data_IF_656408031332
#
_entry.id   IF_656408031332
#
_cell.length_a   1.000
_cell.length_b   1.000
_cell.length_c   1.000
_cell.angle_alpha   90.00
_cell.angle_beta   90.00
_cell.angle_gamma   90.00
#
_symmetry.space_group_name_H-M   'P 1'
#
loop_
_entity.id
_entity.type
_entity.pdbx_description
1 polymer ?
#
# COMPACT_ATOMS: atom_id res chain seq x y z
N UNK A 1 -15.99 -13.16 6.32
CA UNK A 1 -15.28 -11.92 6.12
C UNK A 1 -13.96 -11.79 7.73
N UNK A 2 -14.26 -12.73 8.42
CA UNK A 2 -13.32 -13.67 9.44
C UNK A 2 -12.35 -14.57 8.41
N UNK A 3 -12.95 -15.15 7.20
CA UNK A 3 -11.84 -16.04 6.23
C UNK A 3 -11.12 -15.38 5.72
N UNK A 4 -11.51 -13.51 5.59
CA UNK A 4 -10.45 -13.12 4.98
C UNK A 4 -9.76 -12.26 5.42
N UNK A 5 -9.49 -12.15 6.79
CA UNK A 5 -9.05 -11.95 7.45
C UNK A 5 -7.44 -12.94 8.21
N UNK A 6 -8.26 -14.33 8.31
CA UNK A 6 -7.54 -15.13 8.18
C UNK A 6 -6.67 -15.43 6.68
N UNK A 7 -7.19 -15.51 5.71
CA UNK A 7 -6.63 -15.69 4.65
C UNK A 7 -5.68 -14.74 4.29
N UNK A 8 -5.56 -13.57 4.18
CA UNK A 8 -4.72 -12.05 4.55
C UNK A 8 -3.39 -12.98 5.80
N UNK A 9 -3.58 -13.07 6.57
CA UNK A 9 -2.14 -13.53 7.74
C UNK A 9 -1.69 -14.83 7.24
N UNK A 10 -2.86 -15.43 6.51
CA UNK A 10 -1.72 -16.67 5.83
C UNK A 10 -1.20 -16.59 4.45
N UNK A 11 -1.26 -15.55 3.52
CA UNK A 11 -0.99 -15.53 2.86
C UNK A 11 0.08 -14.72 3.25
N UNK A 12 0.26 -13.50 4.42
CA UNK A 12 1.48 -12.92 4.83
C UNK A 12 2.48 -14.17 5.52
N UNK A 13 1.85 -14.97 5.57
CA UNK A 13 2.79 -16.00 6.33
C UNK A 13 3.49 -17.00 6.00
N UNK A 14 2.98 -17.12 4.88
CA UNK A 14 3.44 -17.96 3.68
C UNK A 14 3.97 -16.99 2.42
N UNK A 15 4.11 -15.52 2.05
CA UNK A 15 5.11 -15.01 2.16
C UNK A 15 6.22 -14.41 2.78
N UNK A 16 5.99 -14.59 4.50
CA UNK A 16 7.52 -13.83 5.02
C UNK A 16 7.98 -15.42 5.07
N UNK A 17 8.15 -16.61 4.98
CA UNK A 17 8.09 -17.89 5.56
C UNK A 17 9.50 -18.05 3.30
N UNK A 18 8.92 -17.48 2.50
CA UNK A 18 9.48 -17.73 1.16
C UNK A 18 10.50 -16.47 1.45
N UNK A 19 10.76 -15.35 2.28
CA UNK A 19 11.61 -14.50 2.05
C UNK A 19 12.56 -14.31 3.48
N UNK A 20 12.72 -15.80 4.24
CA UNK A 20 12.57 -15.70 5.72
C UNK A 20 14.56 -16.17 5.70
N UNK A 21 15.23 -16.01 4.37
CA UNK A 21 16.49 -16.69 4.46
C UNK A 21 17.08 -15.60 3.41
N UNK A 22 16.40 -14.20 3.46
CA UNK A 22 16.38 -13.55 2.20
C UNK A 22 15.87 -13.41 1.30
N UNK A 23 16.14 -12.19 0.03
CA UNK A 23 15.62 -11.96 -0.82
C UNK A 23 16.32 -12.34 -1.90
N UNK A 24 16.27 -14.08 -2.81
CA UNK A 24 16.09 -14.47 -3.63
C UNK A 24 16.05 -14.72 -4.37
N UNK A 25 15.27 -13.78 -5.87
CA UNK A 25 14.77 -13.75 -7.20
C UNK A 25 15.06 -15.09 -7.94
N UNK A 26 16.17 -15.35 -7.73
CA UNK A 26 16.09 -16.82 -8.93
C UNK A 26 15.94 -18.06 -8.22
N UNK A 27 15.79 -17.84 -6.50
CA UNK A 27 14.94 -19.31 -5.96
C UNK A 27 13.29 -18.88 -6.17
N UNK A 28 12.92 -17.89 -6.19
CA UNK A 28 11.49 -17.50 -6.51
C UNK A 28 11.31 -17.62 -7.38
N UNK A 29 12.24 -17.71 -9.37
CA UNK A 29 11.73 -18.10 -10.41
C UNK A 29 11.81 -19.88 -10.35
N UNK A 30 12.86 -20.23 -9.66
CA UNK A 30 12.86 -21.70 -9.76
C UNK A 30 11.51 -21.94 -9.21
N UNK A 31 11.12 -21.97 -8.29
CA UNK A 31 9.41 -22.05 -7.38
C UNK A 31 8.59 -22.12 -8.51
N UNK A 32 8.47 -21.11 -8.97
CA UNK A 32 7.74 -20.42 -10.05
C UNK A 32 7.33 -21.25 -11.19
N UNK A 33 8.66 -21.95 -11.96
CA UNK A 33 8.75 -22.63 -12.59
C UNK A 33 8.15 -24.42 -12.44
N UNK A 34 8.68 -24.59 -11.47
CA UNK A 34 7.96 -25.71 -10.64
C UNK A 34 7.05 -26.10 -10.34
N UNK A 35 6.23 -24.73 -10.56
CA UNK A 35 4.47 -24.38 -9.83
C UNK A 35 4.53 -25.13 -8.63
N UNK A 36 5.39 -24.37 -7.59
CA UNK A 36 5.31 -24.90 -6.56
C UNK A 36 4.83 -23.51 -5.94
N UNK A 37 4.92 -22.13 -6.30
CA UNK A 37 3.95 -20.88 -6.02
C UNK A 37 2.77 -20.51 -6.22
N UNK A 38 2.55 -21.33 -7.54
CA UNK A 38 1.37 -21.36 -7.99
C UNK A 38 0.31 -22.32 -7.40
N UNK A 39 0.65 -23.24 -6.83
CA UNK A 39 -0.32 -23.79 -6.08
C UNK A 39 -1.52 -23.22 -4.55
N UNK A 40 -2.49 -22.67 -5.11
CA UNK A 40 -3.28 -21.47 -4.05
C UNK A 40 -5.10 -21.48 -5.14
N UNK A 41 -5.85 -21.27 -4.38
CA UNK A 41 -6.47 -20.49 -4.20
C UNK A 41 -6.97 -19.38 -5.20
N UNK A 42 -7.37 -19.22 -6.41
CA UNK A 42 -7.84 -17.73 -7.00
C UNK A 42 -8.19 -16.65 -6.25
N UNK A 43 -9.37 -17.14 -5.38
CA UNK A 43 -10.02 -16.40 -4.20
C UNK A 43 -9.14 -15.76 -3.40
N UNK A 44 -8.73 -16.68 -2.95
CA UNK A 44 -7.46 -16.18 -1.57
C UNK A 44 -6.50 -15.18 -2.03
N UNK A 45 -5.82 -15.14 -3.33
CA UNK A 45 -4.95 -14.47 -4.05
C UNK A 45 -5.57 -13.10 -4.54
N UNK A 46 -6.52 -13.30 -5.09
CA UNK A 46 -7.51 -11.73 -5.29
C UNK A 46 -7.72 -11.52 -4.00
N UNK A 47 -8.45 -11.77 -2.93
CA UNK A 47 -9.13 -11.14 -2.13
C UNK A 47 -7.52 -10.05 -1.53
N UNK A 48 -6.34 -10.82 -1.71
CA UNK A 48 -4.92 -10.83 -1.05
C UNK A 48 -4.41 -9.42 -2.03
N UNK A 49 -4.87 -9.38 -3.23
CA UNK A 49 -4.95 -8.69 -3.65
C UNK A 49 -5.28 -7.16 -3.49
N UNK A 50 -6.28 -7.42 -2.94
CA UNK A 50 -7.61 -6.14 -2.52
C UNK A 50 -7.12 -5.80 -1.57
N UNK A 51 -6.25 -6.21 -0.50
CA UNK A 51 -5.77 -6.07 0.87
C UNK A 51 -4.16 -5.42 0.92
N UNK A 52 -3.71 -6.09 -0.41
CA UNK A 52 -2.24 -4.83 -0.77
C UNK A 52 -2.30 -3.88 -1.25
N UNK A 53 -3.77 -3.59 -1.99
CA UNK A 53 -3.77 -2.32 -2.76
C UNK A 53 -3.95 -1.12 -1.55
N UNK A 54 -5.30 -1.95 -0.47
CA UNK A 54 -5.79 -0.90 0.45
C UNK A 54 -4.35 -0.41 1.06
N UNK A 55 -3.42 -1.15 1.72
CA UNK A 55 -2.66 -1.19 2.23
C UNK A 55 -2.01 0.05 1.35
N UNK A 56 -1.47 -0.21 0.59
CA UNK A 56 -0.93 1.06 -0.61
C UNK A 56 -1.15 2.24 -0.86
N UNK A 57 -2.43 1.84 -0.83
CA UNK A 57 -3.85 3.16 -1.10
C UNK A 57 -3.51 4.10 0.46
N UNK A 58 -3.38 3.48 1.55
CA UNK A 58 -3.62 4.32 2.95
C UNK A 58 -1.98 4.52 3.10
N UNK A 59 -1.12 3.96 3.11
CA UNK A 59 0.41 4.31 3.32
C UNK A 59 0.72 5.33 2.43
N UNK A 60 0.48 5.56 1.19
CA UNK A 60 0.93 6.50 0.17
C UNK A 60 -0.25 8.03 -0.39
N UNK A 61 -1.67 7.84 -0.33
CA UNK A 61 -2.43 8.43 -0.38
C UNK A 61 -2.11 10.07 0.62
N UNK A 62 -1.69 10.29 1.56
CA UNK A 62 -1.72 11.23 2.37
C UNK A 62 0.05 12.04 1.24
N UNK A 63 1.04 10.98 1.15
CA UNK A 63 2.10 11.71 0.44
C UNK A 63 1.97 12.16 -0.62
N UNK A 64 1.65 10.83 -1.33
CA UNK A 64 1.11 11.84 -2.74
C UNK A 64 0.36 12.84 -3.44
N UNK A 65 -0.35 13.19 -2.05
CA UNK A 65 -1.10 14.19 -2.27
C UNK A 65 -0.11 15.00 -2.05
N UNK A 66 0.68 15.22 -0.55
CA UNK A 66 1.70 16.37 -0.13
C UNK A 66 2.70 16.53 -1.30
N UNK A 67 3.10 15.55 -1.96
CA UNK A 67 4.43 15.81 -2.64
C UNK A 67 3.83 15.95 -4.22
N UNK A 68 2.87 15.46 -4.51
CA UNK A 68 1.99 15.27 -6.31
C UNK A 68 0.85 15.94 -6.45
N UNK A 69 -0.07 16.72 -5.04
CA UNK A 69 -1.56 16.84 -5.89
C UNK A 69 -1.76 17.57 -6.52
N UNK A 70 -1.42 18.57 -6.89
CA UNK A 70 -1.85 19.71 -8.07
C UNK A 70 -1.76 18.96 -9.64
N UNK A 71 -1.24 17.37 -9.47
CA UNK A 71 -0.36 17.10 -10.83
C UNK A 71 -1.21 15.77 -10.79
N UNK A 72 -2.59 15.13 -9.90
CA UNK A 72 -2.64 14.13 -9.80
C UNK A 72 -3.93 14.00 -11.01
N UNK A 73 -4.42 13.46 -12.37
CA UNK A 73 -5.55 13.36 -13.14
C UNK A 73 -6.34 11.73 -13.05
N UNK A 74 -6.64 11.23 -12.10
CA UNK A 74 -7.94 10.65 -12.23
C UNK A 74 -8.53 10.54 -13.49
N UNK A 75 -9.62 11.69 -13.84
CA UNK A 75 -10.05 12.22 -15.03
C UNK A 75 -9.59 11.34 -15.77
N UNK A 76 -8.64 11.98 -16.60
CA UNK A 76 -7.97 11.19 -17.73
C UNK A 76 -7.40 10.00 -17.78
N UNK A 77 -7.11 9.22 -16.76
CA UNK A 77 -7.00 8.22 -16.50
C UNK A 77 -8.52 7.48 -16.77
N UNK A 78 -9.39 7.57 -16.12
CA UNK A 78 -10.64 7.13 -16.35
C UNK A 78 -10.85 7.14 -18.13
N UNK A 79 -11.45 8.16 -18.30
CA UNK A 79 -11.01 8.61 -20.14
C UNK A 79 -10.53 7.43 -21.12
N UNK A 80 -8.91 6.99 -20.74
CA UNK A 80 -8.15 6.11 -21.27
C UNK A 80 -8.58 4.69 -20.81
N UNK A 81 -9.04 4.47 -20.24
CA UNK A 81 -9.83 2.90 -19.68
C UNK A 81 -11.08 2.87 -20.15
N UNK A 82 -11.96 4.07 -20.95
CA UNK A 82 -12.79 4.10 -21.43
C UNK A 82 -12.83 3.51 -22.65
N UNK A 83 -11.37 4.13 -23.18
CA UNK A 83 -11.03 3.06 -24.81
C UNK A 83 -10.67 1.19 -25.10
N UNK A 84 -10.37 0.86 -23.65
CA UNK A 84 -10.38 -0.30 -23.88
C UNK A 84 -11.62 -1.14 -23.22
N UNK A 85 -11.76 -1.93 -24.36
CA UNK A 85 -12.81 -3.28 -24.98
C UNK A 85 -12.75 -3.96 -23.71
N UNK A 86 -12.05 -4.40 -23.41
CA UNK A 86 -12.02 -5.49 -22.55
C UNK A 86 -12.45 -5.14 -20.45
N UNK A 87 -11.89 -3.71 -20.59
CA UNK A 87 -12.33 -3.00 -19.54
C UNK A 87 -13.98 -2.84 -19.53
N UNK A 88 -14.54 -2.38 -21.01
CA UNK A 88 -15.48 -1.92 -20.59
C UNK A 88 -16.49 -3.74 -20.80
N UNK A 89 -15.77 -4.60 -21.47
CA UNK A 89 -16.64 -6.14 -21.08
C UNK A 89 -16.32 -6.29 -19.44
N UNK A 90 -15.66 -5.88 -18.57
CA UNK A 90 -15.54 -6.27 -16.81
C UNK A 90 -16.63 -5.45 -16.22
N UNK A 91 -16.60 -4.14 -16.53
CA UNK A 91 -17.87 -3.01 -16.32
C UNK A 91 -19.23 -3.41 -16.30
N UNK A 92 -18.98 -4.11 -17.24
CA UNK A 92 -21.01 -4.62 -18.10
C UNK A 92 -21.01 -5.83 -17.22
N UNK A 93 -20.17 -6.98 -16.87
CA UNK A 93 -19.98 -7.85 -16.20
C UNK A 93 -20.56 -7.47 -14.70
N UNK A 94 -19.56 -6.77 -14.30
CA UNK A 94 -19.99 -6.30 -12.97
C UNK A 94 -21.25 -6.29 -12.63
N UNK A 95 -21.27 -4.99 -13.29
CA UNK A 95 -22.79 -3.97 -13.10
C UNK A 95 -24.15 -5.24 -13.44
N UNK A 96 -24.29 -6.16 -14.30
CA UNK A 96 -24.92 -7.08 -14.47
C UNK A 96 -25.26 -7.93 -13.40
N UNK A 97 -23.96 -8.57 -12.56
CA UNK A 97 -24.07 -9.84 -11.83
C UNK A 97 -24.55 -8.88 -10.00
N UNK A 98 -23.40 -7.47 -9.58
CA UNK A 98 -24.77 -6.42 -9.05
C UNK A 98 -25.85 -6.46 -9.34
N UNK A 99 -26.56 -6.16 -10.35
CA UNK A 99 -28.07 -6.08 -10.96
C UNK A 99 -28.80 -7.33 -10.16
N UNK A 100 -28.31 -8.35 -10.24
CA UNK A 100 -29.02 -9.77 -9.78
C UNK A 100 -28.71 -10.16 -8.07
N UNK A 101 -27.61 -9.67 -8.10
CA UNK A 101 -27.29 -9.78 -6.55
C UNK A 101 -28.40 -8.75 -5.70
N UNK A 102 -28.83 -7.75 -6.04
CA UNK A 102 -29.56 -6.87 -5.39
C UNK A 102 -31.10 -6.45 -6.31
N UNK A 103 -31.94 -6.60 -5.33
CA UNK A 103 -33.08 -5.56 -6.23
C UNK A 103 -33.12 -4.05 -6.41
N UNK A 104 -32.94 -3.57 -7.04
CA UNK A 104 -33.65 -1.83 -7.69
C UNK A 104 -32.05 -1.44 -7.38
N UNK A 105 -31.28 -2.24 -7.69
CA UNK A 105 -29.75 -0.94 -8.41
C UNK A 105 -30.05 -0.11 -9.80
N UNK A 106 -29.84 1.59 -8.94
CA UNK A 106 -29.79 2.44 -10.29
C UNK A 106 -28.20 3.09 -10.94
N UNK A 107 -27.07 1.63 -11.12
CA UNK A 107 -26.44 2.23 -11.69
C UNK A 107 -26.08 2.39 -12.88
N UNK A 108 -25.80 4.01 -13.23
CA UNK A 108 -26.29 4.36 -14.26
C UNK A 108 -25.36 4.90 -15.52
N UNK A 109 -24.57 3.98 -15.16
CA UNK A 109 -22.79 4.29 -16.47
C UNK A 109 -22.49 2.99 -16.74
N UNK A 110 -22.41 3.04 -18.00
CA UNK A 110 -21.21 1.66 -18.85
C UNK A 110 -20.11 2.55 -18.92
N UNK A 111 -19.24 3.67 -18.16
CA UNK A 111 -18.19 4.26 -18.39
C UNK A 111 -17.37 3.80 -16.73
N UNK A 112 -16.31 3.84 -16.99
CA UNK A 112 -15.00 3.59 -16.46
C UNK A 112 -15.05 4.45 -15.52
N UNK A 113 -15.48 4.09 -13.83
CA UNK A 113 -15.35 4.73 -12.61
C UNK A 113 -14.69 3.87 -11.25
N UNK A 114 -13.80 4.68 -10.81
CA UNK A 114 -13.33 4.02 -9.82
C UNK A 114 -14.50 3.27 -8.61
N UNK A 115 -15.79 4.20 -8.63
CA UNK A 115 -16.81 3.86 -7.53
C UNK A 115 -17.87 3.93 -8.13
N UNK A 116 -18.89 2.71 -8.02
CA UNK A 116 -20.12 2.90 -8.71
C UNK A 116 -21.00 3.19 -7.56
N UNK A 117 -21.57 4.17 -7.66
CA UNK A 117 -22.76 4.35 -6.83
C UNK A 117 -24.34 3.37 -6.85
N UNK A 118 -24.83 2.52 -6.00
CA UNK A 118 -26.10 2.08 -5.78
C UNK A 118 -27.27 2.44 -6.43
N UNK A 119 -27.30 4.08 -5.67
CA UNK A 119 -28.16 4.92 -5.90
C UNK A 119 -28.25 5.85 -6.58
N UNK A 120 -27.24 5.52 -8.50
CA UNK A 120 -27.09 6.50 -9.09
C UNK A 120 -26.13 7.87 -8.71
N UNK A 121 -25.67 8.17 -7.68
CA UNK A 121 -25.06 9.59 -7.72
C UNK A 121 -24.09 9.12 -8.54
N UNK A 122 -23.55 10.44 -9.34
CA UNK A 122 -22.10 10.97 -10.60
C UNK A 122 -21.43 11.68 -9.23
N UNK A 123 -20.41 11.16 -9.21
CA UNK A 123 -19.09 11.72 -8.13
C UNK A 123 -17.58 11.72 -8.78
N UNK A 124 -17.35 12.95 -8.65
CA UNK A 124 -16.24 13.53 -9.27
C UNK A 124 -15.01 12.39 -8.81
N UNK A 125 -13.95 12.04 -10.18
CA UNK A 125 -13.30 10.91 -10.12
C UNK A 125 -12.22 11.07 -8.79
N UNK A 126 -11.78 12.33 -8.62
CA UNK A 126 -11.18 12.41 -6.91
C UNK A 126 -12.20 12.33 -5.49
N UNK A 127 -12.92 13.00 -5.60
CA UNK A 127 -14.43 11.91 -4.92
C UNK A 127 -14.44 10.70 -4.85
N UNK A 128 -14.38 9.88 -5.98
CA UNK A 128 -14.42 8.30 -6.00
C UNK A 128 -13.30 7.81 -5.02
N UNK A 129 -12.28 8.16 -5.51
CA UNK A 129 -11.20 7.86 -4.41
C UNK A 129 -10.84 7.99 -3.25
N UNK A 130 -11.60 9.47 -2.84
CA UNK A 130 -12.17 9.69 -1.47
C UNK A 130 -12.42 8.56 -0.87
N UNK A 131 -13.63 7.81 -1.11
CA UNK A 131 -14.81 7.41 -1.14
C UNK A 131 -14.51 6.20 -0.17
N UNK A 132 -13.33 5.55 -1.76
CA UNK A 132 -12.68 4.23 -1.77
C UNK A 132 -11.74 3.96 -0.83
N UNK A 133 -11.01 5.47 -0.64
CA UNK A 133 -10.01 5.47 0.46
C UNK A 133 -10.53 5.43 2.52
N UNK A 134 -11.77 6.11 2.41
CA UNK A 134 -12.53 5.90 3.52
C UNK A 134 -13.05 4.64 3.87
N UNK A 135 -13.56 4.05 2.85
CA UNK A 135 -14.29 2.67 2.78
C UNK A 135 -12.86 1.21 3.87
N UNK A 136 -11.24 1.94 3.03
CA UNK A 136 -10.36 0.75 3.27
C UNK A 136 -9.74 1.59 4.91
N UNK A 137 -9.70 3.12 5.09
CA UNK A 137 -9.58 3.16 6.36
C UNK A 137 -10.19 3.01 7.82
N UNK A 138 -11.45 2.68 7.35
CA UNK A 138 -12.58 2.03 8.17
C UNK A 138 -13.20 0.33 8.01
N UNK A 139 -12.11 -0.28 6.78
CA UNK A 139 -12.83 -1.22 6.90
C UNK A 139 -14.24 -1.56 6.55
N UNK A 140 -15.45 -0.61 6.00
CA UNK A 140 -16.18 -0.31 5.59
C UNK A 140 -16.52 -0.37 4.00
N UNK A 141 -15.95 -1.93 3.70
CA UNK A 141 -15.80 -2.56 2.71
C UNK A 141 -16.32 -4.23 2.82
N UNK A 142 -16.82 -4.71 1.91
CA UNK A 142 -18.19 -6.11 2.49
C UNK A 142 -18.15 -6.71 1.49
N UNK A 143 -18.20 -8.03 1.03
CA UNK A 143 -19.10 -9.26 0.16
C UNK A 143 -18.53 -8.72 -0.84
N UNK A 144 -17.36 -10.06 -1.30
CA UNK A 144 -16.71 -10.12 -2.58
C UNK A 144 -17.52 -10.83 -3.56
N UNK A 145 -17.75 -10.07 -4.96
CA UNK A 145 -18.49 -11.05 -5.79
C UNK A 145 -17.50 -11.87 -6.84
N UNK A 146 -17.32 -13.15 -6.54
CA UNK A 146 -16.19 -13.84 -7.76
C UNK A 146 -17.15 -14.05 -8.73
N UNK A 147 -16.35 -14.36 -10.20
CA UNK A 147 -16.84 -14.82 -10.89
C UNK A 147 -15.55 -15.92 -11.71
N UNK A 148 -15.26 -16.24 -13.01
CA UNK A 148 -14.55 -16.86 -13.33
C UNK A 148 -12.77 -17.07 -13.04
N UNK A 149 -12.53 -15.46 -13.50
CA UNK A 149 -11.49 -15.13 -13.06
C UNK A 149 -10.82 -14.53 -11.98
N UNK A 150 -11.85 -14.90 -10.31
CA UNK A 150 -11.26 -14.24 -9.15
C UNK A 150 -12.77 -13.26 -8.37
N UNK A 151 -12.14 -12.50 -7.99
CA UNK A 151 -13.08 -11.44 -7.57
C UNK A 151 -13.29 -10.05 -8.89
N UNK A 152 -14.71 -9.68 -8.96
CA UNK A 152 -14.86 -9.24 -10.21
C UNK A 152 -15.27 -7.77 -9.26
N UNK A 153 -16.05 -7.57 -8.21
CA UNK A 153 -15.70 -6.33 -7.14
C UNK A 153 -16.05 -7.03 -6.40
N UNK A 154 -16.26 -5.88 -5.30
CA UNK A 154 -16.22 -5.55 -3.82
C UNK A 154 -17.61 -4.66 -3.76
N UNK A 155 -18.09 -4.45 -2.26
CA UNK A 155 -19.22 -3.51 -1.82
C UNK A 155 -18.24 -2.78 -0.99
N UNK A 156 -18.69 -1.60 -1.29
CA UNK A 156 -18.36 -0.01 -0.41
C UNK A 156 -19.16 0.50 0.25
N UNK A 157 -19.43 0.51 1.79
CA UNK A 157 -20.51 0.60 2.92
C UNK A 157 -20.10 1.93 3.64
N UNK A 158 -19.96 2.69 2.76
CA UNK A 158 -19.58 3.91 3.82
C UNK A 158 -20.79 4.74 4.82
N UNK A 159 -20.71 4.33 6.11
CA UNK A 159 -21.25 5.00 6.85
C UNK A 159 -20.79 5.26 8.05
N UNK A 160 -21.30 6.73 8.24
CA UNK A 160 -21.14 7.44 10.23
C UNK A 160 -21.98 8.85 9.73
N UNK A 161 -21.60 9.22 10.79
CA UNK A 161 -22.67 10.64 10.91
C UNK A 161 -22.70 11.24 10.11
N UNK A 162 -21.87 11.57 8.93
CA UNK A 162 -22.12 12.72 8.10
C UNK A 162 -22.42 11.84 6.39
N UNK A 163 -22.24 10.54 6.71
CA UNK A 163 -22.44 10.08 5.10
C UNK A 163 -23.20 8.63 5.35
N UNK A 164 -23.96 8.34 4.40
CA UNK A 164 -24.37 6.91 4.12
C UNK A 164 -24.08 6.73 2.66
N UNK A 165 -23.25 5.93 1.90
CA UNK A 165 -22.66 6.03 0.85
C UNK A 165 -22.76 4.86 0.50
N UNK A 166 -23.36 4.04 -0.73
CA UNK A 166 -22.96 2.63 -0.56
C UNK A 166 -22.80 2.23 -2.67
N UNK A 167 -21.72 1.51 -2.87
CA UNK A 167 -21.62 1.57 -4.01
C UNK A 167 -20.66 -0.52 -4.12
N UNK A 168 -20.39 -0.20 -6.02
CA UNK A 168 -19.49 -1.28 -5.46
C UNK A 168 -18.03 -0.53 -6.48
N UNK A 169 -16.95 -1.01 -6.38
CA UNK A 169 -15.94 -0.55 -6.44
C UNK A 169 -15.72 -2.21 -7.44
N UNK A 170 -14.53 -2.17 -8.53
CA UNK A 170 -14.86 -2.94 -9.68
C UNK A 170 -13.13 -3.76 -9.27
N UNK A 171 -12.80 -4.50 -8.76
CA UNK A 171 -11.37 -5.33 -8.24
C UNK A 171 -10.06 -5.02 -9.66
N UNK A 172 -10.38 -5.14 -11.27
CA UNK A 172 -9.26 -4.89 -11.68
C UNK A 172 -8.99 -3.15 -11.69
N UNK A 173 -10.08 -2.51 -11.87
CA UNK A 173 -10.23 -0.81 -12.22
C UNK A 173 -9.35 -0.68 -11.07
N UNK A 174 -10.09 -1.10 -9.65
CA UNK A 174 -9.20 -0.65 -8.44
C UNK A 174 -7.31 -0.99 -8.05
N UNK A 175 -7.03 -2.23 -8.66
CA UNK A 175 -5.68 -2.58 -8.79
C UNK A 175 -5.25 -1.91 -9.42
N UNK A 176 -5.58 -1.86 -10.92
CA UNK A 176 -4.78 -0.91 -11.52
C UNK A 176 -4.41 0.92 -11.60
N UNK A 177 -5.28 1.90 -10.61
CA UNK A 177 -5.81 2.80 -10.26
C UNK A 177 -4.86 2.91 -8.84
N UNK A 178 -4.80 2.05 -7.95
CA UNK A 178 -3.86 1.62 -6.91
C UNK A 178 -2.24 1.70 -7.36
N UNK A 179 -1.80 0.32 -8.37
CA UNK A 179 -0.40 0.55 -9.04
C UNK A 179 -0.04 1.85 -9.44
N UNK A 180 -1.01 1.98 -10.37
CA UNK A 180 -0.41 3.18 -11.36
C UNK A 180 -0.62 4.69 -10.46
N UNK A 181 -1.00 5.09 -9.73
CA UNK A 181 -1.42 6.29 -8.60
C UNK A 181 -0.07 6.48 -6.96
N UNK A 182 -0.42 5.06 -6.69
CA UNK A 182 0.15 4.96 -5.25
C UNK A 182 0.93 3.86 -5.30
N UNK A 183 2.17 3.23 -6.68
CA UNK A 183 3.28 2.88 -5.93
C UNK A 183 4.38 3.29 -6.42
N UNK A 184 4.91 3.18 -5.57
CA UNK A 184 6.99 3.98 -5.51
C UNK A 184 7.58 3.17 -6.12
N UNK A 185 7.29 2.24 -7.14
CA UNK A 185 8.03 1.24 -8.23
C UNK A 185 8.03 2.10 -9.69
N UNK A 186 9.16 2.30 -9.65
CA UNK A 186 9.75 3.24 -11.25
C UNK A 186 8.84 2.40 -12.52
N UNK A 187 8.42 1.21 -12.66
CA UNK A 187 8.52 0.60 -13.19
C UNK A 187 6.40 0.50 -13.48
N UNK A 188 6.07 0.76 -12.29
CA UNK A 188 4.45 0.57 -12.42
C UNK A 188 4.10 1.53 -11.61
N UNK A 189 4.40 2.42 -11.01
CA UNK A 189 3.82 4.08 -11.09
C UNK A 189 4.83 5.05 -11.07
N UNK A 190 4.67 6.17 -10.02
CA UNK A 190 5.03 7.10 -9.77
C UNK A 190 5.84 7.10 -8.12
N UNK A 191 7.30 7.39 -7.86
CA UNK A 191 7.72 7.94 -6.45
C UNK A 191 7.25 8.95 -6.31
N UNK A 192 6.53 9.36 -5.31
CA UNK A 192 6.89 10.56 -4.59
C UNK A 192 7.75 11.39 -4.50
N UNK A 193 9.06 10.82 -4.07
CA UNK A 193 10.79 11.17 -3.81
C UNK A 193 11.16 10.07 -4.44
N UNK A 194 12.82 10.01 -4.50
CA UNK A 194 13.86 9.55 -4.50
C UNK A 194 14.64 9.52 -3.74
N UNK A 195 15.44 8.21 -2.94
CA UNK A 195 16.43 8.92 -1.56
C UNK A 195 17.80 8.40 -2.24
N UNK A 196 18.51 8.79 -1.79
CA UNK A 196 20.31 7.81 -1.79
C UNK A 196 21.03 8.34 -1.04
N UNK A 197 22.02 7.61 -1.25
CA UNK A 197 23.64 7.81 -0.16
C UNK A 197 24.90 7.85 -1.10
N UNK A 198 25.50 9.18 -1.45
CA UNK A 198 26.48 9.36 -2.01
C UNK A 198 27.53 9.82 -1.56
N UNK A 199 28.59 9.98 -2.35
CA UNK A 199 29.96 11.08 -2.22
C UNK A 199 29.66 11.95 -3.06
N UNK A 200 29.16 11.99 -4.11
CA UNK A 200 28.57 12.65 -4.75
C UNK A 200 27.87 14.12 -4.76
N UNK A 201 27.73 15.50 -4.36
CA UNK A 201 27.21 16.62 -4.29
C UNK A 201 26.54 17.08 -5.18
N UNK A 202 25.40 16.71 -5.67
CA UNK A 202 24.48 17.36 -7.11
C UNK A 202 24.36 19.07 -6.45
N UNK A 203 24.64 19.75 -5.53
CA UNK A 203 24.23 21.11 -4.88
C UNK A 203 25.42 21.60 -5.73
N UNK A 204 26.93 20.96 -4.92
CA UNK A 204 28.03 21.47 -5.11
C UNK A 204 28.58 21.10 -6.23
N UNK A 205 27.98 19.56 -6.98
CA UNK A 205 28.62 19.11 -8.12
C UNK A 205 30.22 19.12 -8.52
N UNK A 206 30.36 18.41 -6.79
CA UNK A 206 31.95 17.54 -6.69
C UNK A 206 31.57 16.60 -5.81
N UNK A 207 32.72 15.66 -5.61
CA UNK A 207 32.37 15.04 -4.18
C UNK A 207 32.99 15.47 -3.06
N UNK A 208 32.26 15.12 -2.26
CA UNK A 208 32.45 15.11 -0.66
C UNK A 208 33.30 14.23 -0.07
N UNK A 209 33.76 14.76 0.98
CA UNK A 209 34.83 13.84 1.83
C UNK A 209 34.31 12.78 2.77
N UNK A 210 32.57 13.15 3.18
CA UNK A 210 31.74 12.26 3.49
C UNK A 210 30.76 12.08 2.99
N UNK A 211 30.09 10.69 3.25
CA UNK A 211 29.32 10.08 2.74
C UNK A 211 27.37 10.99 2.42
N UNK A 212 26.87 11.59 2.02
CA UNK A 212 25.84 12.59 1.76
C UNK A 212 24.50 11.51 1.79
N UNK A 213 23.45 11.87 2.47
CA UNK A 213 21.86 11.34 2.45
C UNK A 213 21.23 12.25 1.56
N UNK A 214 20.64 11.94 0.51
CA UNK A 214 20.32 12.63 -0.55
C UNK A 214 18.71 12.69 -1.13
N UNK A 215 17.80 13.12 -0.86
CA UNK A 215 16.68 13.38 -1.46
C UNK A 215 16.48 13.86 -2.05
N UNK A 216 15.61 13.65 -3.41
CA UNK A 216 14.83 13.85 -4.70
C UNK A 216 13.58 14.49 -4.35
N UNK A 217 13.33 15.52 -4.90
CA UNK A 217 11.41 15.56 -5.12
C UNK A 217 10.97 16.11 -6.73
N UNK A 218 10.16 16.39 -7.12
CA UNK A 218 9.62 16.59 -7.94
C UNK A 218 9.64 18.34 -7.40
N UNK A 219 10.19 19.61 -8.19
CA UNK A 219 10.07 21.10 -7.82
C UNK A 219 8.76 21.40 -7.75
N UNK A 220 8.29 23.03 -7.18
CA UNK A 220 7.35 23.21 -7.04
C UNK A 220 6.68 23.78 -8.51
N UNK A 221 7.82 24.00 -8.99
CA UNK A 221 7.30 24.91 -10.44
C UNK A 221 7.31 23.84 -11.09
N UNK A 222 7.18 22.17 -11.09
CA UNK A 222 6.72 21.97 -12.18
C UNK A 222 4.99 21.52 -12.31
N UNK A 223 4.73 21.79 -13.31
CA UNK A 223 2.99 21.96 -13.48
C UNK A 223 2.41 21.44 -14.34
N UNK A 224 2.79 19.69 -14.97
CA UNK A 224 2.46 18.83 -15.62
C UNK A 224 1.23 17.97 -14.51
N UNK A 225 0.32 17.75 -15.22
CA UNK A 225 -0.89 16.54 -14.41
C UNK A 225 -0.08 15.18 -15.18
N UNK A 226 0.38 14.22 -14.24
CA UNK A 226 0.42 12.62 -14.30
C UNK A 226 -1.14 12.22 -14.50
N UNK A 227 -1.47 11.55 -15.55
CA UNK A 227 -2.26 10.40 -15.80
C UNK A 227 -2.32 9.30 -15.88
N UNK A 228 -1.27 8.60 -15.60
CA UNK A 228 -0.41 7.25 -15.66
C UNK A 228 0.64 6.88 -16.21
N UNK A 229 1.12 8.15 -17.14
CA UNK A 229 2.19 7.98 -17.90
C UNK A 229 3.27 8.15 -17.66
N UNK A 230 4.33 8.76 -18.75
CA UNK A 230 5.62 9.37 -17.82
C UNK A 230 5.89 10.24 -16.99
N UNK A 231 6.56 10.27 -16.17
CA UNK A 231 6.74 11.79 -15.19
C UNK A 231 8.18 11.72 -14.91
N UNK A 232 8.67 13.06 -14.87
CA UNK A 232 10.12 13.16 -14.46
C UNK A 232 10.61 12.37 -13.26
N UNK A 233 10.00 11.86 -11.93
CA UNK A 233 10.72 10.86 -11.25
C UNK A 233 10.55 10.12 -11.46
N UNK A 234 9.67 9.17 -12.72
CA UNK A 234 9.96 7.63 -13.06
C UNK A 234 11.51 7.91 -13.88
N UNK A 235 11.64 8.56 -14.97
CA UNK A 235 12.68 8.95 -15.38
C UNK A 235 13.97 8.73 -14.51
N UNK A 236 13.68 9.72 -13.40
CA UNK A 236 15.52 9.83 -12.54
C UNK A 236 15.48 8.14 -11.89
N UNK A 237 14.34 7.89 -11.71
CA UNK A 237 14.33 6.06 -10.96
C UNK A 237 14.93 5.53 -11.62
N UNK A 238 14.55 5.44 -13.04
CA UNK A 238 15.89 4.48 -14.27
C UNK A 238 17.05 4.76 -13.72
N UNK A 239 17.42 5.93 -13.66
CA UNK A 239 18.92 6.03 -13.98
C UNK A 239 19.84 6.14 -12.33
N UNK A 240 19.12 5.24 -11.26
CA UNK A 240 19.86 4.86 -9.89
C UNK A 240 20.78 4.02 -10.53
N UNK A 241 20.63 3.04 -11.83
CA UNK A 241 21.34 1.84 -11.71
C UNK A 241 22.57 2.28 -12.25
N UNK A 242 23.35 3.64 -12.65
CA UNK A 242 24.30 4.06 -13.05
C UNK A 242 24.19 5.22 -12.90
N UNK A 243 25.65 4.89 -11.78
CA UNK A 243 25.90 6.63 -10.92
C UNK A 243 26.10 7.77 -11.75
N UNK A 244 27.17 7.42 -12.93
CA UNK A 244 27.28 8.52 -14.05
C UNK A 244 25.98 8.82 -14.51
N UNK A 245 25.04 8.31 -15.23
CA UNK A 245 24.04 8.62 -16.04
C UNK A 245 23.18 9.58 -14.79
N UNK A 246 22.77 8.94 -14.02
CA UNK A 246 22.28 9.94 -12.60
C UNK A 246 22.74 11.09 -12.24
N UNK A 247 24.19 11.30 -12.27
CA UNK A 247 24.93 12.72 -12.08
C UNK A 247 24.48 13.77 -13.58
N UNK A 248 24.31 13.08 -14.78
CA UNK A 248 24.53 13.49 -15.50
C UNK A 248 23.11 14.34 -15.98
N UNK A 249 21.58 13.26 -15.70
CA UNK A 249 20.48 13.64 -15.72
C UNK A 249 19.93 14.23 -14.55
N UNK A 250 20.55 14.63 -13.90
CA UNK A 250 20.05 15.62 -13.14
C UNK A 250 20.74 16.60 -13.22
N UNK A 251 21.95 16.72 -13.85
CA UNK A 251 22.43 18.15 -14.16
C UNK A 251 21.57 19.08 -15.47
N UNK A 252 21.49 17.79 -16.39
CA UNK A 252 21.04 18.45 -17.50
C UNK A 252 19.40 19.00 -17.49
N UNK A 253 18.87 17.85 -15.73
CA UNK A 253 17.25 17.91 -15.35
C UNK A 253 17.12 19.25 -14.25
N UNK A 254 18.13 19.84 -13.75
CA UNK A 254 18.33 20.45 -12.43
C UNK A 254 16.89 21.47 -12.00
N UNK A 255 16.17 21.74 -12.98
CA UNK A 255 15.26 23.08 -12.78
C UNK A 255 13.80 21.46 -12.53
N UNK A 256 13.87 20.39 -12.68
CA UNK A 256 12.79 19.41 -12.40
C UNK A 256 12.63 19.04 -11.11
N UNK A 257 14.02 19.02 -10.28
CA UNK A 257 14.02 18.76 -9.04
C UNK A 257 14.60 19.44 -7.97
N UNK A 258 13.49 19.72 -6.58
CA UNK A 258 14.37 20.15 -5.88
C UNK A 258 15.06 18.84 -4.33
N UNK A 259 16.65 19.02 -4.91
CA UNK A 259 17.32 18.49 -3.64
C UNK A 259 17.72 18.77 -2.53
N UNK A 260 17.83 18.08 -1.58
CA UNK A 260 18.30 18.44 -0.46
C UNK A 260 19.49 17.20 -0.38
N UNK A 261 20.86 18.01 0.57
CA UNK A 261 21.86 17.17 1.08
C UNK A 261 21.70 17.25 2.65
N UNK A 262 22.39 15.76 3.17
CA UNK A 262 23.00 16.14 4.75
C UNK A 262 23.64 14.92 4.52
N UNK A 263 25.12 15.24 5.29
CA UNK A 263 26.08 14.48 5.57
C UNK A 263 25.09 13.28 6.68
N UNK A 264 25.37 11.72 6.33
CA UNK A 264 24.96 10.47 6.78
C UNK A 264 24.91 10.50 8.14
N UNK A 265 26.01 11.18 8.70
CA UNK A 265 26.65 11.21 10.08
C UNK A 265 25.83 12.07 11.09
N UNK A 266 25.36 12.76 10.73
CA UNK A 266 24.03 14.28 11.15
C UNK A 266 22.96 12.93 11.34
N UNK A 267 22.43 12.05 10.47
CA UNK A 267 21.04 11.64 10.58
C UNK A 267 21.49 9.97 11.44
N UNK A 268 22.47 9.34 10.99
CA UNK A 268 22.65 8.32 11.73
C UNK A 268 24.33 8.24 12.10
N UNK A 269 24.58 7.57 13.42
CA UNK A 269 26.00 7.44 13.75
C UNK A 269 26.39 6.79 13.26
N UNK A 270 27.95 5.96 13.53
CA UNK A 270 28.26 4.71 12.90
C UNK A 270 28.30 3.88 13.91
N UNK A 271 27.99 3.72 14.76
CA UNK A 271 27.52 2.96 16.30
C UNK A 271 26.36 2.21 15.67
N UNK A 272 25.46 3.29 15.49
CA UNK A 272 23.72 2.27 15.16
C UNK A 272 23.77 1.65 13.98
N UNK A 273 24.33 2.29 12.81
CA UNK A 273 24.48 1.67 12.06
C UNK A 273 25.87 0.15 11.64
N UNK A 274 26.63 0.19 12.86
CA UNK A 274 27.17 -1.07 13.19
C UNK A 274 26.21 -1.97 13.66
N UNK A 275 25.95 -1.26 15.09
CA UNK A 275 24.75 -1.96 15.56
C UNK A 275 23.41 -2.86 14.98
N UNK A 276 22.72 -1.62 13.90
CA UNK A 276 22.02 -2.31 13.45
C UNK A 276 22.65 -3.40 11.81
N UNK A 277 23.72 -3.39 11.62
CA UNK A 277 24.43 -4.35 10.63
C UNK A 277 24.77 -5.75 11.28
N UNK A 278 24.92 -5.61 12.74
CA UNK A 278 25.32 -7.07 13.10
C UNK A 278 23.95 -7.71 13.33
N UNK A 279 22.83 -7.01 14.07
CA UNK A 279 21.75 -7.14 14.38
C UNK A 279 20.86 -8.18 13.46
N UNK A 280 21.10 -7.49 12.10
CA UNK A 280 20.37 -8.05 11.06
C UNK A 280 20.79 -8.74 10.35
N UNK A 281 22.22 -9.17 10.32
CA UNK A 281 22.75 -10.14 9.33
C UNK A 281 23.11 -8.85 8.12
N UNK A 282 23.29 -7.72 7.76
CA UNK A 282 23.64 -7.04 6.47
C UNK A 282 25.01 -6.98 6.43
N UNK A 283 25.43 -8.21 5.84
CA UNK A 283 26.66 -8.70 5.18
C UNK A 283 27.68 -7.83 4.04
N UNK A 284 26.80 -6.93 3.36
CA UNK A 284 27.35 -6.66 2.24
C UNK A 284 26.63 -4.82 1.99
N UNK A 285 27.93 -4.30 1.03
CA UNK A 285 27.30 -2.62 1.22
C UNK A 285 26.01 -2.43 0.44
N UNK A 286 25.72 -3.27 -0.23
CA UNK A 286 23.93 -2.80 -0.83
C UNK A 286 23.29 -3.15 0.42
N UNK A 287 23.28 -4.11 1.31
CA UNK A 287 22.09 -4.72 2.61
C UNK A 287 22.45 -3.55 3.86
N UNK A 288 23.45 -3.09 3.57
CA UNK A 288 23.73 -1.75 4.25
C UNK A 288 22.96 -0.75 4.24
N UNK A 289 22.97 -0.32 2.79
CA UNK A 289 22.94 0.97 2.33
C UNK A 289 21.49 0.88 2.53
N UNK A 290 20.56 -0.43 2.35
CA UNK A 290 19.20 -0.40 2.27
C UNK A 290 19.04 -0.64 3.58
N UNK A 291 19.35 -0.68 4.48
CA UNK A 291 19.64 -0.48 5.72
C UNK A 291 19.25 0.25 6.18
N UNK A 292 20.15 1.32 6.03
CA UNK A 292 20.16 2.54 6.25
C UNK A 292 18.97 3.20 5.50
N UNK A 293 18.66 3.00 4.35
CA UNK A 293 17.44 3.83 3.48
C UNK A 293 15.99 3.13 4.55
N UNK A 294 16.21 2.35 5.30
CA UNK A 294 14.92 1.43 5.60
C UNK A 294 14.60 2.24 6.99
N UNK A 295 15.73 2.92 7.91
CA UNK A 295 15.55 3.50 8.91
C UNK A 295 15.24 4.78 8.47
N UNK A 296 16.26 5.81 7.71
CA UNK A 296 15.41 7.26 6.97
C UNK A 296 14.61 7.30 6.26
N UNK A 297 14.46 6.32 5.65
CA UNK A 297 13.16 6.61 4.58
C UNK A 297 12.27 5.49 4.43
N UNK A 298 11.89 4.91 5.74
CA UNK A 298 11.05 3.70 5.94
C UNK A 298 9.64 3.97 5.65
N UNK A 299 9.05 5.20 4.92
CA UNK A 299 7.86 5.35 4.30
C UNK A 299 7.66 4.53 2.51
N UNK A 300 8.96 4.93 1.75
CA UNK A 300 9.55 4.47 0.60
C UNK A 300 9.88 3.05 0.87
N UNK A 301 10.47 2.30 1.56
CA UNK A 301 11.17 1.36 1.26
C UNK A 301 10.00 0.14 2.20
N UNK A 302 8.68 0.65 3.20
CA UNK A 302 7.63 -0.23 3.40
C UNK A 302 6.66 0.01 2.03
N UNK A 303 6.47 1.14 1.47
CA UNK A 303 5.36 1.09 0.27
C UNK A 303 6.38 0.29 -1.37
N UNK A 304 7.78 0.04 -1.62
CA UNK A 304 8.66 -0.56 -2.25
C UNK A 304 8.01 -2.51 -1.89
N UNK A 305 8.67 -2.61 -0.73
CA UNK A 305 8.29 -3.69 -0.24
C UNK A 305 6.23 -4.46 -0.52
N UNK A 306 5.34 -3.22 -0.09
CA UNK A 306 4.08 -3.97 -0.40
C UNK A 306 3.73 -3.94 -2.05
N UNK A 307 4.45 -3.11 -3.00
CA UNK A 307 4.60 -3.35 -4.08
C UNK A 307 5.09 -4.42 -4.83
N UNK A 308 6.36 -5.08 -4.10
CA UNK A 308 7.11 -6.51 -4.53
C UNK A 308 6.33 -7.78 -4.11
N UNK A 309 5.23 -7.36 -3.09
CA UNK A 309 4.62 -8.72 -2.85
C UNK A 309 3.30 -8.25 -3.74
N UNK A 310 2.50 -6.93 -4.06
CA UNK A 310 1.40 -7.39 -5.30
C UNK A 310 2.09 -8.01 -6.20
N UNK A 311 3.35 -7.47 -7.05
CA UNK A 311 3.98 -8.46 -7.88
C UNK A 311 3.79 -9.72 -7.85
N UNK A 312 4.12 -10.32 -6.98
CA UNK A 312 4.33 -11.34 -7.15
C UNK A 312 3.44 -12.31 -7.42
N UNK A 313 2.20 -11.89 -6.05
CA UNK A 313 0.90 -11.93 -5.82
C UNK A 313 0.16 -12.18 -7.50
N UNK A 314 0.59 -11.22 -8.62
CA UNK A 314 0.00 -11.35 -10.11
C UNK A 314 0.46 -12.12 -10.68
N UNK A 315 1.62 -12.00 -10.74
CA UNK A 315 2.26 -13.40 -11.02
C UNK A 315 2.03 -14.66 -10.93
N UNK A 316 1.77 -14.91 -9.74
CA UNK A 316 1.29 -16.55 -9.36
C UNK A 316 -0.83 -16.38 -9.83
N UNK A 317 -1.37 -14.69 -9.49
CA UNK A 317 -2.68 -14.52 -9.98
C UNK A 317 -2.94 -15.00 -11.74
N UNK A 318 -1.98 -14.26 -12.39
CA UNK A 318 -1.94 -14.59 -13.55
C UNK A 318 -1.72 -15.82 -14.69
N UNK A 319 -0.44 -16.68 -13.71
CA UNK A 319 -0.15 -18.31 -13.72
C UNK A 319 -1.43 -18.69 -13.66
N UNK A 320 -2.07 -18.55 -12.16
CA UNK A 320 -3.27 -19.38 -12.38
C UNK A 320 -4.52 -19.39 -12.69
N UNK A 321 -4.94 -18.77 -13.92
CA UNK A 321 -6.07 -18.02 -14.75
C UNK A 321 -5.44 -18.31 -16.28
N UNK A 322 -4.18 -18.34 -16.92
CA UNK A 322 -3.91 -19.06 -17.77
C UNK A 322 -3.75 -20.37 -17.35
N UNK A 323 -3.66 -21.80 -16.80
CA UNK A 323 -3.37 -22.76 -16.69
C UNK A 323 -5.15 -22.83 -16.27
N UNK A 324 -6.16 -22.37 -16.11
CA UNK A 324 -7.57 -22.46 -16.68
C UNK A 324 -7.87 -21.95 -17.37
N UNK A 325 -7.16 -20.91 -18.38
CA UNK A 325 -8.44 -20.71 -19.62
C UNK A 325 -7.33 -20.77 -20.99
N UNK A 326 -6.02 -20.78 -21.05
CA UNK A 326 -5.06 -20.33 -21.96
C UNK A 326 -4.38 -21.19 -22.19
N UNK A 327 -4.71 -22.51 -22.78
CA UNK A 327 -3.58 -24.09 -22.28
C UNK A 327 -2.76 -23.95 -23.56
N UNK A 328 -3.11 -23.21 -24.81
CA UNK A 328 -2.43 -23.65 -25.78
C UNK A 328 -1.12 -22.09 -25.52
N UNK A 329 -0.51 -21.68 -24.94
CA UNK A 329 0.37 -20.40 -25.00
C UNK A 329 0.97 -20.65 -23.93
N UNK A 330 0.68 -21.33 -23.12
CA UNK A 330 1.67 -21.45 -21.15
C UNK A 330 3.17 -21.24 -21.50
N UNK A 331 3.76 -21.41 -22.77
CA UNK A 331 5.38 -20.90 -22.45
C UNK A 331 5.48 -19.52 -22.95
N UNK A 332 5.08 -18.46 -23.71
CA UNK A 332 4.90 -17.58 -23.66
C UNK A 332 5.31 -17.14 -21.97
N UNK A 333 3.85 -17.12 -21.81
CA UNK A 333 2.88 -16.70 -20.60
C UNK A 333 4.06 -16.61 -19.64
N UNK A 334 4.59 -18.07 -19.30
CA UNK A 334 5.73 -18.30 -18.07
C UNK A 334 6.77 -17.22 -18.81
N UNK A 335 7.50 -16.98 -19.63
CA UNK A 335 8.21 -16.19 -20.07
C UNK A 335 8.18 -14.84 -19.64
N UNK A 336 6.92 -14.68 -20.23
CA UNK A 336 6.27 -13.09 -19.99
C UNK A 336 6.36 -12.85 -17.93
N UNK A 337 6.03 -13.31 -17.39
CA UNK A 337 6.14 -14.07 -16.01
C UNK A 337 7.40 -14.00 -15.33
N UNK A 338 8.13 -14.55 -15.91
CA UNK A 338 9.58 -14.34 -15.83
C UNK A 338 10.19 -13.16 -15.75
N UNK A 339 9.46 -11.93 -16.73
CA UNK A 339 10.52 -10.98 -16.94
C UNK A 339 9.77 -9.85 -15.93
N UNK A 340 8.07 -9.91 -15.42
CA UNK A 340 8.20 -9.86 -14.09
C UNK A 340 8.23 -9.80 -13.07
N UNK A 341 8.92 -11.21 -12.86
CA UNK A 341 9.45 -11.56 -11.58
C UNK A 341 11.22 -10.71 -11.52
N UNK A 342 11.89 -10.87 -12.65
CA UNK A 342 12.95 -9.99 -12.60
C UNK A 342 13.38 -8.38 -12.08
N UNK A 343 11.96 -7.83 -12.57
CA UNK A 343 12.12 -6.47 -11.81
C UNK A 343 11.78 -6.36 -10.23
N UNK A 344 11.63 -7.54 -9.44
CA UNK A 344 11.94 -7.95 -8.41
C UNK A 344 13.29 -7.88 -8.09
N UNK A 345 14.41 -8.05 -8.49
CA UNK A 345 15.71 -7.79 -8.44
C UNK A 345 16.17 -6.63 -7.99
N UNK A 346 15.64 -5.34 -8.25
CA UNK A 346 15.82 -4.69 -7.23
C UNK A 346 15.66 -4.46 -5.93
N UNK A 347 14.88 -4.93 -5.46
CA UNK A 347 14.67 -5.11 -3.92
C UNK A 347 15.66 -6.46 -3.12
N UNK A 348 16.54 -6.71 -3.58
CA UNK A 348 17.37 -8.28 -3.54
C UNK A 348 17.96 -7.89 -2.13
N UNK A 349 18.38 -6.57 -2.07
CA UNK A 349 19.58 -5.74 -0.73
C UNK A 349 18.12 -5.71 0.62
N UNK A 350 17.07 -5.46 0.35
CA UNK A 350 15.96 -4.74 1.11
C UNK A 350 15.71 -5.89 2.07
N UNK A 351 16.43 -6.50 2.78
CA UNK A 351 16.37 -7.39 3.72
C UNK A 351 15.69 -6.81 5.11
N UNK A 352 15.74 -5.91 5.87
CA UNK A 352 15.55 -5.25 6.61
C UNK A 352 14.32 -4.29 6.47
N UNK A 353 14.10 -3.83 5.14
CA UNK A 353 12.71 -3.28 4.87
C UNK A 353 11.38 -4.66 4.51
N UNK A 354 12.17 -5.61 4.41
CA UNK A 354 11.09 -7.13 4.32
C UNK A 354 10.86 -7.30 5.62
N UNK A 355 11.56 -7.40 6.40
CA UNK A 355 11.68 -8.66 7.87
C UNK A 355 10.64 -7.16 8.75
N UNK A 356 11.03 -6.13 8.43
CA UNK A 356 9.87 -4.83 9.35
C UNK A 356 8.62 -4.69 8.90
N UNK A 357 8.48 -5.01 7.40
CA UNK A 357 7.39 -4.65 6.66
C UNK A 357 6.67 -5.64 6.67
N UNK A 358 6.68 -7.15 6.83
CA UNK A 358 5.69 -8.22 7.24
C UNK A 358 5.14 -8.05 8.49
N UNK A 359 5.57 -6.92 9.60
CA UNK A 359 5.38 -6.51 10.79
C UNK A 359 4.39 -5.55 11.06
N UNK A 360 4.40 -4.90 9.88
CA UNK A 360 3.61 -4.01 9.30
C UNK A 360 2.27 -3.98 8.35
N UNK A 361 2.45 -5.34 7.73
CA UNK A 361 1.41 -5.80 7.02
C UNK A 361 0.46 -6.47 8.30
N UNK A 362 0.97 -7.56 9.10
CA UNK A 362 0.01 -7.71 10.47
C UNK A 362 -0.60 -6.81 11.14
N UNK A 363 0.17 -5.71 11.42
CA UNK A 363 -0.13 -4.96 11.95
C UNK A 363 -1.55 -4.07 11.36
N UNK A 364 -1.47 -3.77 9.91
CA UNK A 364 -2.14 -3.50 9.02
C UNK A 364 -3.57 -4.17 8.74
N UNK A 365 -3.56 -5.41 9.02
CA UNK A 365 -4.43 -6.59 8.52
C UNK A 365 -5.60 -6.66 9.92
N UNK A 366 -4.94 -6.09 11.19
CA UNK A 366 -5.22 -5.99 12.45
C UNK A 366 -6.14 -4.27 12.68
N UNK A 367 -5.25 -3.30 12.26
CA UNK A 367 -5.78 -2.26 12.16
C UNK A 367 -7.09 -2.21 11.63
N UNK A 368 -7.43 -2.38 10.26
CA UNK A 368 -8.68 -2.31 9.85
C UNK A 368 -9.92 -2.97 10.29
N UNK A 369 -9.68 -3.73 10.98
CA UNK A 369 -10.51 -4.66 12.61
C UNK A 369 -11.59 -3.55 13.44
N UNK A 370 -10.58 -2.60 13.46
CA UNK A 370 -10.46 -1.78 14.78
C UNK A 370 -12.10 -0.79 15.12
N UNK A 371 -12.58 -0.29 14.08
CA UNK A 371 -13.20 0.87 14.06
C UNK A 371 -14.81 0.65 14.63
N UNK A 372 -15.16 -0.52 14.70
CA UNK A 372 -16.92 -0.43 14.94
C UNK A 372 -17.89 -2.10 15.19
N UNK A 373 -18.15 -1.93 16.60
CA UNK A 373 -18.50 -3.31 16.70
C UNK A 373 -20.25 -3.80 16.39
N UNK A 374 -21.18 -4.18 16.09
CA UNK A 374 -22.26 -4.85 15.33
C UNK A 374 -23.35 -3.12 16.10
N UNK A 375 -23.32 -2.88 17.67
CA UNK A 375 -24.38 -1.52 17.93
C UNK A 375 -24.15 -0.67 17.70
N UNK A 376 -23.10 -0.07 17.20
CA UNK A 376 -22.33 1.18 16.57
C UNK A 376 -23.30 1.00 15.35
N UNK A 377 -22.85 0.03 13.72
CA UNK A 377 -23.32 -0.35 13.11
C UNK A 377 -24.77 0.29 12.54
N UNK A 378 -25.96 -0.71 14.08
CA UNK A 378 -26.91 -1.17 13.86
C UNK A 378 -27.78 0.68 14.27
N UNK A 379 -26.90 1.15 14.75
CA UNK A 379 -27.56 2.96 15.48
C UNK A 379 -27.61 3.52 13.80
N UNK A 380 -26.95 3.45 13.07
CA UNK A 380 -26.83 3.78 11.47
C UNK A 380 -27.80 3.74 10.30
N UNK A 381 -27.80 2.09 10.79
CA UNK A 381 -28.89 1.30 10.25
C UNK A 381 -30.40 1.17 9.52
N UNK A 382 -30.57 2.89 8.71
CA UNK A 382 -31.82 2.75 8.51
C UNK A 382 -32.03 1.68 7.14
N UNK A 383 -32.65 0.19 6.87
CA UNK A 383 -33.31 -0.12 6.08
C UNK A 383 -33.70 0.73 4.57
N UNK A 384 -32.79 0.53 3.75
CA UNK A 384 -32.78 1.10 2.17
C UNK A 384 -32.62 0.50 1.34
N UNK A 385 -31.24 -0.62 1.20
CA UNK A 385 -30.82 -1.72 0.54
C UNK A 385 -30.64 -3.08 0.43
N UNK A 386 -31.38 -3.87 1.24
CA UNK A 386 -31.71 -5.10 1.56
C UNK A 386 -29.94 -5.33 2.10
N UNK A 387 -29.02 -4.70 2.40
CA UNK A 387 -27.96 -4.94 3.19
C UNK A 387 -28.17 -5.97 4.02
N UNK A 388 -27.25 -7.16 4.44
CA UNK A 388 -27.56 -8.15 5.30
C UNK A 388 -26.18 -7.49 6.08
N UNK A 389 -26.52 -6.68 6.84
CA UNK A 389 -25.35 -6.22 8.14
C UNK A 389 -24.83 -7.18 9.36
N UNK A 390 -25.67 -8.82 9.10
CA UNK A 390 -25.07 -9.62 9.27
C UNK A 390 -23.50 -10.41 9.02
N UNK A 391 -23.30 -9.96 7.95
CA UNK A 391 -21.71 -10.52 7.60
C UNK A 391 -20.98 -9.41 7.75
N UNK A 392 -20.77 -8.44 8.61
CA UNK A 392 -20.34 -7.54 9.20
C UNK A 392 -19.64 -8.19 10.89
N UNK A 393 -19.72 -9.23 10.71
CA UNK A 393 -19.36 -9.72 11.77
C UNK A 393 -17.75 -10.05 12.06
N UNK A 394 -17.57 -8.80 12.26
CA UNK A 394 -16.07 -9.42 13.11
C UNK A 394 -16.24 -9.21 14.59
N UNK A 395 -15.20 -10.30 14.96
CA UNK A 395 -16.05 -11.03 16.78
C UNK A 395 -14.78 -9.59 17.56
N UNK A 396 -15.75 -8.74 18.49
CA UNK A 396 -15.13 -7.67 19.10
C UNK A 396 -13.64 -8.45 19.48
N UNK A 397 -12.56 -7.30 19.25
CA UNK A 397 -11.57 -7.33 19.71
C UNK A 397 -11.61 -8.09 21.32
N UNK A 398 -11.09 -8.85 21.84
CA UNK A 398 -10.63 -8.96 23.51
C UNK A 398 -9.25 -8.31 23.91
N UNK A 399 -9.56 -7.04 24.46
CA UNK A 399 -8.56 -6.32 25.08
C UNK A 399 -8.16 -6.83 26.22
N UNK A 400 -8.60 -7.76 27.23
CA UNK A 400 -7.48 -8.52 27.93
C UNK A 400 -7.03 -9.41 27.39
N UNK A 401 -6.86 -9.49 26.25
CA UNK A 401 -5.73 -10.45 25.93
C UNK A 401 -4.84 -9.89 24.94
N UNK A 402 -4.77 -8.66 24.60
CA UNK A 402 -3.86 -7.66 24.16
C UNK A 402 -2.47 -7.18 24.72
N UNK A 403 -1.40 -7.85 24.40
CA UNK A 403 -0.29 -7.41 25.04
C UNK A 403 0.52 -5.87 24.69
N UNK A 404 0.56 -5.08 25.13
CA UNK A 404 1.42 -3.50 24.64
C UNK A 404 2.42 -3.31 26.11
N UNK A 405 3.14 -4.34 26.32
CA UNK A 405 4.28 -4.22 27.07
C UNK A 405 5.67 -3.99 26.56
N UNK A 406 5.30 -3.77 24.90
CA UNK A 406 6.68 -3.03 24.36
C UNK A 406 6.26 -1.85 23.69
N UNK A 407 4.97 -1.14 24.32
CA UNK A 407 5.12 -0.09 23.83
C UNK A 407 5.33 1.15 25.03
N UNK A 408 5.70 2.43 24.27
CA UNK A 408 5.89 3.49 25.23
C UNK A 408 4.83 4.75 24.50
N UNK A 409 3.91 4.84 25.58
CA UNK A 409 3.08 6.36 25.35
C UNK A 409 2.77 6.89 26.46
N UNK A 410 2.17 7.97 26.05
CA UNK A 410 1.90 9.12 27.36
C UNK A 410 0.64 8.45 28.17
N UNK A 411 0.75 8.56 29.23
CA UNK A 411 -0.39 7.71 29.91
C UNK A 411 -1.47 9.14 30.54
N UNK A 412 -0.93 10.21 30.44
CA UNK A 412 -1.93 11.46 30.92
C UNK A 412 -3.17 11.45 29.24
N UNK A 413 -2.40 11.54 28.10
CA UNK A 413 -2.81 10.98 26.93
C UNK A 413 -3.83 10.54 26.82
N UNK A 414 -3.45 9.08 27.77
CA UNK A 414 -4.57 7.90 27.40
C UNK A 414 -5.72 8.18 28.28
N UNK A 415 -5.36 8.45 29.54
CA UNK A 415 -6.46 8.82 30.52
C UNK A 415 -7.33 9.64 29.92
N UNK A 416 -7.18 10.75 28.87
CA UNK A 416 -7.65 11.85 28.56
C UNK A 416 -8.78 11.38 27.47
N UNK A 417 -7.83 10.12 26.92
CA UNK A 417 -8.77 9.76 25.75
C UNK A 417 -9.73 8.68 26.39
N UNK A 418 -9.48 8.23 27.15
CA UNK A 418 -10.57 7.27 27.82
C UNK A 418 -11.75 8.00 28.70
N UNK A 419 -11.48 9.07 29.03
CA UNK A 419 -12.75 9.81 29.61
C UNK A 419 -13.16 10.28 28.55
N UNK A 420 -12.86 10.53 27.20
CA UNK A 420 -13.79 11.23 26.11
C UNK A 420 -14.47 10.36 25.66
N UNK A 421 -13.36 8.95 25.41
CA UNK A 421 -14.21 7.97 24.46
C UNK A 421 -15.43 7.01 25.89
N UNK A 422 -15.13 7.66 26.65
CA UNK A 422 -16.40 6.65 27.88
C UNK A 422 -15.77 5.20 28.09
N UNK A 423 -14.22 5.20 27.81
CA UNK A 423 -13.68 3.68 28.46
C UNK A 423 -12.98 3.87 29.81
N UNK A 424 -13.77 2.19 30.06
CA UNK A 424 -13.77 1.80 32.03
C UNK A 424 -12.57 0.92 32.20
N UNK A 425 -12.24 0.12 31.26
CA UNK A 425 -11.35 -0.93 31.43
C UNK A 425 -10.15 -1.41 29.98
N UNK A 426 -9.40 -1.56 30.27
CA UNK A 426 -8.33 -1.94 29.16
C UNK A 426 -7.62 -0.64 28.52
N UNK A 427 -8.15 0.45 29.64
CA UNK A 427 -7.84 1.78 29.48
C UNK A 427 -6.26 1.67 28.13
N UNK A 428 -5.29 1.30 28.82
CA UNK A 428 -4.16 2.00 27.81
C UNK A 428 -3.92 1.38 26.73
N UNK A 429 -4.43 -0.38 26.53
CA UNK A 429 -4.76 -1.34 25.27
C UNK A 429 -5.74 -0.14 24.46
N UNK A 430 -6.48 0.21 24.63
CA UNK A 430 -7.77 0.70 23.59
C UNK A 430 -7.11 2.16 23.16
N UNK A 431 -5.96 2.93 24.06
CA UNK A 431 -5.36 3.91 23.97
C UNK A 431 -4.40 3.51 22.64
N UNK A 432 -3.62 2.90 23.19
CA UNK A 432 -2.06 1.85 22.46
C UNK A 432 -2.69 1.75 20.54
N UNK A 433 -3.63 0.99 20.63
CA UNK A 433 -4.64 0.37 19.64
C UNK A 433 -4.55 1.20 18.46
N UNK A 434 -5.83 2.55 19.25
CA UNK A 434 -6.24 3.20 18.41
C UNK A 434 -5.19 4.18 17.72
N UNK A 435 -3.87 4.68 18.42
CA UNK A 435 -2.87 5.47 18.03
C UNK A 435 -2.28 5.06 16.59
N UNK A 436 -2.24 3.20 16.97
CA UNK A 436 -1.71 2.41 16.12
C UNK A 436 -2.40 2.41 15.04
N UNK A 437 -3.36 2.17 14.73
CA UNK A 437 -4.50 2.58 14.31
C UNK A 437 -4.57 3.71 13.10
N UNK A 438 -5.04 4.74 13.93
CA UNK A 438 -4.77 6.32 13.39
C UNK A 438 -3.32 6.24 12.29
N UNK A 439 -2.31 6.01 13.00
CA UNK A 439 -0.87 6.26 12.46
C UNK A 439 -1.03 5.82 11.21
N UNK A 440 -1.50 3.86 11.22
CA UNK A 440 -1.45 3.23 9.78
C UNK A 440 -2.44 3.60 8.71
N UNK A 441 -3.67 4.09 9.21
CA UNK A 441 -4.66 4.46 8.26
C UNK A 441 -4.81 5.86 7.60
N UNK A 442 -3.42 6.65 8.02
CA UNK A 442 -2.91 7.49 7.56
C UNK A 442 -1.33 7.43 6.85
N UNK A 443 -1.00 6.27 7.72
CA UNK A 443 0.63 5.62 6.66
C UNK A 443 1.56 6.48 7.44
N UNK A 444 0.98 6.92 8.63
CA UNK A 444 2.32 8.16 9.08
C UNK A 444 3.01 6.93 10.35
N UNK A 445 3.82 5.97 9.67
CA UNK A 445 5.06 5.12 10.45
C UNK A 445 5.94 5.38 10.01
N UNK A 446 7.13 5.18 10.84
CA UNK A 446 8.24 5.21 10.48
C UNK A 446 9.24 4.22 11.49
N UNK A 447 10.62 3.87 11.24
CA UNK A 447 11.43 3.61 11.98
C UNK A 447 12.26 4.25 12.28
N UNK A 448 13.32 3.88 13.43
CA UNK A 448 14.32 4.86 14.33
C UNK A 448 14.59 3.96 14.92
N UNK A 449 16.30 3.91 15.26
CA UNK A 449 17.28 3.86 16.41
C UNK A 449 17.07 4.20 17.90
N UNK A 450 16.71 3.69 18.51
CA UNK A 450 16.51 4.41 19.79
C UNK A 450 17.97 3.93 20.58
N UNK A 451 18.10 4.89 21.83
CA UNK A 451 19.04 4.62 22.61
C UNK A 451 19.81 3.73 23.06
N UNK A 452 19.01 2.41 23.37
CA UNK A 452 19.53 1.49 22.96
C UNK A 452 20.33 0.28 21.96
N UNK A 453 20.43 1.38 20.89
CA UNK A 453 20.52 1.14 19.42
C UNK A 453 19.75 -0.29 18.79
N UNK A 454 18.35 -0.23 19.32
CA UNK A 454 17.35 -0.97 18.32
C UNK A 454 16.61 -0.22 17.59
N UNK A 455 15.99 -0.74 16.75
CA UNK A 455 14.70 -0.87 15.27
C UNK A 455 13.57 -0.24 16.22
N UNK A 456 13.10 0.40 16.42
CA UNK A 456 11.24 0.56 16.72
C UNK A 456 10.33 1.04 15.97
N UNK A 457 9.38 1.03 16.03
CA UNK A 457 8.43 1.68 15.18
C UNK A 457 8.16 2.60 15.71
N UNK A 458 7.43 3.60 14.88
CA UNK A 458 6.91 4.80 15.31
C UNK A 458 5.49 5.22 14.68
N UNK A 459 4.31 5.70 15.90
CA UNK A 459 3.33 5.28 15.10
C UNK A 459 2.98 6.74 15.32
N UNK A 460 2.89 7.98 14.42
CA UNK A 460 2.82 9.04 14.89
C UNK A 460 0.92 9.67 14.08
N UNK A 461 0.22 9.93 15.45
CA UNK A 461 -0.87 10.27 15.23
C UNK A 461 -1.07 11.70 15.04
N UNK A 462 -0.27 12.21 14.10
CA UNK A 462 -0.73 13.95 13.86
C UNK A 462 -1.64 13.90 12.38
N UNK A 463 -2.95 14.11 12.31
CA UNK A 463 -3.51 14.23 11.75
C UNK A 463 -3.66 15.78 11.43
N UNK A 464 -3.44 16.50 10.22
CA UNK A 464 -2.89 17.41 9.98
C UNK A 464 -4.30 18.79 10.18
N UNK A 465 -5.15 18.89 10.67
CA UNK A 465 -6.11 19.29 11.42
C UNK A 465 -6.60 19.34 13.28
N UNK A 466 -5.91 18.03 13.69
CA UNK A 466 -5.71 18.40 15.18
C UNK A 466 -4.66 18.68 15.70
N UNK A 467 -4.21 19.84 15.81
CA UNK A 467 -3.48 20.07 17.08
C UNK A 467 -4.30 19.97 18.44
N UNK A 468 -3.59 18.89 18.96
CA UNK A 468 -3.70 18.98 20.17
C UNK A 468 -2.48 17.47 20.31
#
# INVERSE_FOLDING_TARGET
MLEYMFNNLSLIDKFQNLYKDGIDIRRIQRQFLSGELTKGDLNAHTRFRVFLDQCLLLLNKEKMTYYLNSHLSFGDYLKELNNNETIKAIINSAILKAAMDKTNLNINTAEAELFYSLDGKKYNPWHQGDIIRRAAAHAQYSTFVSADGGILFFYVDNIDEQMDIHGIVIEEIFHDWVRTFFSNYTTVGIPYKHTCISFYSFLKEKLSETPLWITFKISDSYDQNYDGRSHPMRELGMQFREPDNLIDYVKTNKALFDITEKPLYSLLDTKQICSMQLKYSLHNKGAITYGIKTILDSETEISNFIVHLSLLNDVILQTILSNKFAKNDMKNIQNLMILQLDELVEDQNANLAFKLGFSVLKAMNLAFRMEKNKSELEKYGKNTLGIDLDNLKYPALDYSEVDISGFIFNSDEAEDFCKKENITQNKNKHFVLKKIRNALTHGNIRFKIDCKNEVVFVFDDKYHKRTH
#
